data_IF_173865355103
#
_entry.id   IF_173865355103
#
_cell.length_a   1.000
_cell.length_b   1.000
_cell.length_c   1.000
_cell.angle_alpha   90.00
_cell.angle_beta   90.00
_cell.angle_gamma   90.00
#
_symmetry.space_group_name_H-M   'P 1'
#
loop_
_entity.id
_entity.type
_entity.pdbx_description
1 polymer ?
#
# COMPACT_ATOMS: atom_id res chain seq x y z
N UNK A 1 -21.87 26.94 10.14
CA UNK A 1 -21.62 26.52 8.43
C UNK A 1 -20.98 25.55 8.47
N UNK A 2 -21.53 24.19 8.36
CA UNK A 2 -20.75 22.67 8.08
C UNK A 2 -20.09 22.63 6.82
N UNK A 3 -18.95 22.25 6.66
CA UNK A 3 -18.05 22.27 5.50
C UNK A 3 -18.85 21.01 4.54
N UNK A 4 -19.51 20.93 3.62
CA UNK A 4 -19.44 20.20 3.02
C UNK A 4 -19.03 19.00 2.37
N UNK A 5 -20.27 18.11 1.98
CA UNK A 5 -19.65 16.17 2.23
C UNK A 5 -19.41 15.76 3.76
N UNK A 6 -19.93 16.20 4.77
CA UNK A 6 -20.59 15.47 5.74
C UNK A 6 -21.20 15.90 6.94
N UNK A 7 -23.08 15.92 6.61
CA UNK A 7 -23.69 16.21 7.27
C UNK A 7 -23.63 15.41 8.45
N UNK A 8 -24.27 14.75 9.38
CA UNK A 8 -24.91 13.58 10.25
C UNK A 8 -25.15 12.20 9.95
N UNK A 9 -24.91 12.25 8.40
CA UNK A 9 -24.99 11.16 7.51
C UNK A 9 -23.59 11.12 6.73
N UNK A 10 -22.82 11.61 7.25
CA UNK A 10 -21.67 10.97 6.81
C UNK A 10 -20.69 9.85 6.28
N UNK A 11 -20.05 9.43 5.14
CA UNK A 11 -19.16 8.53 5.04
C UNK A 11 -18.46 7.83 5.76
N UNK A 12 -18.08 7.32 6.90
CA UNK A 12 -16.79 7.31 7.81
C UNK A 12 -15.34 7.22 6.97
N UNK A 13 -14.38 7.59 7.39
CA UNK A 13 -13.11 8.01 6.76
C UNK A 13 -12.95 6.69 6.57
N UNK A 14 -12.81 5.73 7.18
CA UNK A 14 -12.80 4.47 7.04
C UNK A 14 -13.42 3.66 6.02
N UNK A 15 -14.14 3.76 6.17
CA UNK A 15 -15.53 3.13 4.93
C UNK A 15 -14.93 3.63 3.52
N UNK A 16 -14.61 4.86 3.08
CA UNK A 16 -14.21 5.90 2.46
C UNK A 16 -13.29 5.40 1.22
N UNK A 17 -12.04 5.09 2.54
CA UNK A 17 -10.86 5.16 1.88
C UNK A 17 -10.86 3.49 1.38
N UNK A 18 -11.95 2.42 2.48
CA UNK A 18 -11.59 1.31 1.90
C UNK A 18 -12.56 0.78 0.30
N UNK A 19 -13.23 1.56 -0.23
CA UNK A 19 -14.06 1.64 -1.62
C UNK A 19 -13.13 2.36 -2.32
N UNK A 20 -12.63 3.34 -2.18
CA UNK A 20 -11.83 3.78 -2.95
C UNK A 20 -10.45 3.38 -3.35
N UNK A 21 -9.78 2.86 -2.22
CA UNK A 21 -8.70 1.63 -2.48
C UNK A 21 -9.02 0.49 -3.70
N UNK A 22 -10.03 0.05 -3.04
CA UNK A 22 -10.79 -0.95 -4.08
C UNK A 22 -11.22 -0.93 -5.68
N UNK A 23 -11.39 0.21 -5.61
CA UNK A 23 -11.65 0.47 -7.21
C UNK A 23 -10.23 1.23 -7.81
N UNK A 24 -9.39 1.76 -7.41
CA UNK A 24 -7.98 2.34 -8.11
C UNK A 24 -7.08 1.25 -7.82
N UNK A 25 -7.55 0.28 -7.73
CA UNK A 25 -5.83 -1.02 -7.41
C UNK A 25 -6.51 -1.73 -8.00
N UNK A 26 -7.68 -2.51 -8.75
CA UNK A 26 -8.71 -3.09 -9.37
C UNK A 26 -7.77 -3.50 -10.48
N UNK A 27 -6.80 -4.55 -11.41
CA UNK A 27 -6.22 -5.18 -12.03
C UNK A 27 -5.11 -4.39 -12.52
N UNK A 28 -4.57 -3.19 -11.36
CA UNK A 28 -3.15 -2.98 -11.41
C UNK A 28 -2.18 -3.86 -10.93
N UNK A 29 -2.02 -4.68 -10.62
CA UNK A 29 -1.36 -5.88 -10.21
C UNK A 29 -0.63 -7.16 -11.21
N UNK A 30 -1.49 -6.78 -12.44
CA UNK A 30 -0.68 -7.37 -13.67
C UNK A 30 -0.66 -6.34 -14.74
N UNK A 31 -0.36 -5.14 -14.42
CA UNK A 31 0.22 -3.84 -15.24
C UNK A 31 1.47 -3.63 -14.82
N UNK A 32 2.57 -3.89 -16.07
CA UNK A 32 3.71 -3.13 -15.53
C UNK A 32 3.52 -1.56 -14.98
N UNK A 33 3.34 -0.88 -14.45
CA UNK A 33 3.33 0.16 -13.90
C UNK A 33 4.97 0.98 -14.36
N UNK A 34 4.83 2.09 -15.04
CA UNK A 34 6.30 3.29 -14.75
C UNK A 34 6.54 3.68 -13.69
N UNK A 35 7.44 4.68 -13.45
CA UNK A 35 7.96 5.29 -12.14
C UNK A 35 6.64 6.54 -12.79
N UNK A 36 6.98 7.03 -13.56
CA UNK A 36 5.57 8.16 -14.32
C UNK A 36 4.11 8.07 -13.59
N UNK A 37 4.10 6.48 -13.90
CA UNK A 37 2.75 6.38 -14.04
C UNK A 37 2.08 5.93 -12.35
N UNK A 38 3.35 5.45 -11.36
CA UNK A 38 3.01 5.14 -9.80
C UNK A 38 3.09 7.16 -8.99
N UNK A 39 3.91 7.74 -9.53
CA UNK A 39 4.23 9.00 -9.04
C UNK A 39 2.46 9.91 -9.86
N UNK A 40 2.15 9.97 -10.83
CA UNK A 40 0.92 10.35 -10.78
C UNK A 40 -0.78 9.68 -10.38
N UNK A 41 -0.71 8.26 -9.85
CA UNK A 41 -1.72 7.86 -8.86
C UNK A 41 -1.00 8.32 -7.81
N UNK A 42 0.25 8.10 -7.30
CA UNK A 42 0.17 8.68 -5.75
C UNK A 42 0.06 10.32 -5.56
N UNK A 43 0.33 10.65 -6.30
CA UNK A 43 -0.34 12.58 -6.55
C UNK A 43 -1.99 12.20 -6.52
N UNK A 44 -2.70 11.54 -7.23
CA UNK A 44 -4.02 11.52 -6.94
C UNK A 44 -4.53 10.42 -5.83
N UNK A 45 -3.93 9.74 -5.50
CA UNK A 45 -4.49 9.03 -4.13
C UNK A 45 -4.19 9.95 -3.05
N UNK A 46 -3.17 10.50 -2.62
CA UNK A 46 -3.00 11.92 -2.09
C UNK A 46 -3.96 13.04 -2.02
N UNK A 47 -4.67 13.25 -3.03
CA UNK A 47 -5.76 14.35 -2.86
C UNK A 47 -7.25 13.78 -2.49
N UNK A 48 -7.01 12.09 -3.08
CA UNK A 48 -8.24 11.49 -2.74
C UNK A 48 -7.95 11.88 -0.55
N UNK A 49 -6.99 11.41 -0.41
CA UNK A 49 -6.63 10.80 1.30
C UNK A 49 -7.06 12.02 2.09
N UNK A 50 -6.57 13.57 1.46
CA UNK A 50 -6.90 14.54 1.70
C UNK A 50 -8.25 14.84 2.05
N UNK A 51 -9.27 15.00 0.96
CA UNK A 51 -10.80 15.09 0.64
C UNK A 51 -11.33 14.36 1.65
N UNK A 52 -11.17 12.88 1.89
CA UNK A 52 -11.58 12.07 2.53
C UNK A 52 -11.28 12.82 3.97
N UNK A 53 -10.36 13.64 4.77
CA UNK A 53 -10.18 14.06 5.85
C UNK A 53 -10.27 15.53 5.79
N UNK A 54 -10.59 16.31 5.12
CA UNK A 54 -10.90 17.50 4.77
C UNK A 54 -9.33 18.88 5.05
N UNK A 55 -8.77 17.80 4.68
CA UNK A 55 -7.23 18.62 5.35
C UNK A 55 -6.92 19.40 4.16
N UNK A 56 -6.66 20.44 4.33
CA UNK A 56 -6.19 22.19 3.51
C UNK A 56 -5.39 21.08 2.35
N UNK A 57 -5.34 22.00 1.23
CA UNK A 57 -4.15 21.41 0.02
C UNK A 57 -2.46 21.79 0.40
N UNK A 58 -2.50 22.47 1.60
CA UNK A 58 -1.04 22.57 1.84
C UNK A 58 -0.70 21.77 2.97
N UNK A 59 -1.54 20.72 3.80
CA UNK A 59 -1.25 19.87 4.39
C UNK A 59 -0.04 18.72 4.12
N UNK A 60 1.00 18.72 4.88
CA UNK A 60 1.94 17.55 4.46
C UNK A 60 1.83 15.94 3.87
N UNK A 61 1.92 15.69 2.73
CA UNK A 61 1.23 14.56 2.22
C UNK A 61 2.03 13.48 2.92
N UNK A 62 2.53 13.45 3.72
CA UNK A 62 2.48 11.91 5.17
C UNK A 62 1.37 12.56 6.13
N UNK A 63 1.20 13.17 6.01
CA UNK A 63 0.46 13.46 7.36
C UNK A 63 -1.05 12.62 6.71
N UNK A 64 -1.74 12.98 5.62
CA UNK A 64 -2.55 12.13 5.32
C UNK A 64 -2.58 10.73 5.08
N UNK A 65 -1.67 10.59 5.24
CA UNK A 65 -0.69 8.60 5.39
C UNK A 65 -1.38 8.18 6.85
N UNK A 66 -0.39 9.23 7.88
CA UNK A 66 -0.37 8.69 8.70
C UNK A 66 -1.94 8.86 9.76
N UNK A 67 -2.54 9.91 9.49
CA UNK A 67 -3.88 9.52 9.98
C UNK A 67 -4.65 8.97 9.60
N UNK A 68 -4.63 8.04 8.40
CA UNK A 68 -5.16 7.56 8.62
C UNK A 68 -5.31 5.83 8.88
N UNK A 69 -3.75 5.97 8.99
CA UNK A 69 -3.30 4.57 9.35
C UNK A 69 -2.96 3.68 7.68
N UNK A 70 -3.20 4.52 6.75
CA UNK A 70 -2.59 4.14 5.52
C UNK A 70 -1.23 4.21 4.83
N UNK A 71 -0.53 3.15 4.11
CA UNK A 71 0.72 3.23 3.37
C UNK A 71 0.45 3.91 2.25
N UNK A 72 1.57 4.10 1.47
CA UNK A 72 2.04 4.60 0.06
C UNK A 72 0.97 3.70 -1.17
N UNK A 73 0.22 4.61 -2.32
CA UNK A 73 -0.40 3.52 -3.53
C UNK A 73 0.28 2.53 -3.97
N UNK A 74 2.16 3.22 -4.01
CA UNK A 74 3.27 2.15 -4.68
C UNK A 74 3.09 1.08 -3.81
N UNK A 75 3.43 0.85 -2.15
CA UNK A 75 3.44 -0.34 -1.37
C UNK A 75 2.11 -1.16 -1.56
N UNK A 76 0.82 -0.46 -1.54
CA UNK A 76 -0.01 -1.15 -1.51
C UNK A 76 0.08 -1.99 -3.05
N UNK A 77 0.57 -1.55 -4.29
CA UNK A 77 0.67 -2.15 -5.74
C UNK A 77 1.87 -3.59 -4.98
N UNK A 78 2.75 -2.58 -4.14
CA UNK A 78 3.80 -3.85 -4.37
C UNK A 78 3.69 -5.10 -3.48
N UNK A 79 2.63 -5.25 -2.33
CA UNK A 79 1.86 -6.12 -1.67
C UNK A 79 1.06 -7.24 -2.62
N UNK A 80 0.49 -6.37 -3.54
CA UNK A 80 -0.59 -7.12 -4.62
C UNK A 80 0.64 -7.79 -5.64
N UNK A 81 1.27 -7.39 -6.34
CA UNK A 81 1.95 -8.14 -6.90
C UNK A 81 2.80 -9.21 -6.18
N UNK A 82 3.49 -9.13 -4.97
CA UNK A 82 3.79 -9.91 -3.66
C UNK A 82 2.75 -11.38 -3.86
N UNK A 83 1.67 -10.84 -3.71
CA UNK A 83 0.71 -11.94 -3.58
C UNK A 83 -0.12 -12.71 -4.71
N UNK A 84 0.07 -11.77 -5.84
CA UNK A 84 -0.70 -12.52 -7.28
C UNK A 84 1.02 -13.06 -7.67
N UNK A 85 2.41 -12.79 -7.40
CA UNK A 85 3.38 -14.02 -7.59
C UNK A 85 3.26 -15.28 -6.92
N UNK A 86 2.85 -15.02 -5.53
CA UNK A 86 2.51 -16.42 -5.01
C UNK A 86 1.46 -17.08 -5.76
N UNK A 87 0.45 -16.58 -5.81
CA UNK A 87 -0.88 -17.27 -6.16
C UNK A 87 -0.23 -18.01 -7.93
N UNK A 88 0.28 -17.08 -8.55
CA UNK A 88 1.09 -18.27 -9.69
C UNK A 88 2.00 -19.57 -9.26
N UNK A 89 3.17 -18.99 -8.43
CA UNK A 89 4.13 -20.24 -7.99
C UNK A 89 3.41 -21.34 -7.30
N UNK A 90 2.01 -21.06 -7.05
CA UNK A 90 1.56 -22.03 -5.92
C UNK A 90 0.89 -23.26 -6.83
N UNK A 91 1.03 -23.09 -8.14
CA UNK A 91 -0.12 -23.87 -9.31
C UNK A 91 1.04 -24.28 -10.06
N UNK A 92 1.47 -25.63 -9.29
CA UNK A 92 2.79 -26.26 -10.28
C UNK A 92 2.75 -26.40 -11.53
N UNK A 93 1.53 -26.83 -11.85
CA UNK A 93 1.29 -27.63 -13.44
C UNK A 93 0.66 -26.35 -14.51
N UNK A 94 0.66 -25.01 -13.82
CA UNK A 94 0.39 -23.70 -14.64
C UNK A 94 0.92 -23.15 -15.48
N UNK A 95 0.47 -22.47 -16.63
CA UNK A 95 1.50 -21.62 -17.64
C UNK A 95 2.48 -20.86 -16.98
N UNK A 96 1.66 -19.91 -16.60
CA UNK A 96 2.08 -19.09 -15.62
C UNK A 96 3.49 -19.20 -14.81
N UNK A 97 3.24 -20.05 -13.90
CA UNK A 97 4.23 -20.70 -13.02
C UNK A 97 5.37 -21.15 -14.09
N UNK A 98 5.47 -21.69 -15.14
CA UNK A 98 6.66 -22.33 -16.14
C UNK A 98 6.73 -20.96 -17.20
N UNK A 99 6.03 -20.04 -17.19
CA UNK A 99 6.12 -18.68 -17.45
C UNK A 99 7.10 -18.07 -16.64
N UNK A 100 6.95 -17.51 -15.42
CA UNK A 100 7.60 -17.04 -13.96
C UNK A 100 9.17 -17.73 -14.16
N UNK A 101 8.88 -19.59 -14.05
CA UNK A 101 10.18 -19.99 -13.98
C UNK A 101 11.30 -19.32 -15.16
N UNK A 102 10.70 -19.80 -16.44
CA UNK A 102 11.30 -19.05 -17.77
C UNK A 102 12.28 -17.83 -17.35
N UNK A 103 10.80 -16.74 -17.27
CA UNK A 103 11.36 -15.01 -16.94
C UNK A 103 12.58 -14.99 -15.83
N UNK A 104 11.77 -15.67 -14.90
CA UNK A 104 13.54 -15.14 -13.78
C UNK A 104 14.70 -15.83 -13.76
N UNK A 105 14.61 -17.15 -15.21
CA UNK A 105 15.93 -17.55 -14.98
C UNK A 105 16.53 -16.60 -16.64
N UNK A 106 15.63 -16.14 -17.26
CA UNK A 106 16.50 -15.78 -18.63
C UNK A 106 16.20 -14.11 -19.05
N UNK A 107 15.54 -13.31 -17.95
CA UNK A 107 15.61 -12.11 -18.17
C UNK A 107 16.36 -11.06 -17.53
N UNK A 108 17.20 -10.24 -18.14
CA UNK A 108 17.47 -8.92 -16.81
C UNK A 108 16.11 -7.88 -16.09
N UNK A 109 17.37 -7.88 -14.93
CA UNK A 109 16.52 -7.08 -14.15
C UNK A 109 15.94 -5.80 -15.13
N UNK A 110 16.90 -5.29 -15.91
CA UNK A 110 16.10 -4.01 -16.96
C UNK A 110 14.93 -4.53 -18.02
N UNK A 111 14.41 -5.42 -18.10
CA UNK A 111 13.64 -5.75 -18.95
C UNK A 111 11.69 -5.84 -18.72
N UNK A 112 11.62 -5.06 -17.73
CA UNK A 112 10.16 -4.65 -17.16
C UNK A 112 9.45 -5.49 -17.09
N UNK A 113 9.52 -6.73 -17.09
CA UNK A 113 9.05 -7.48 -16.77
C UNK A 113 8.17 -7.97 -15.60
N UNK A 114 7.23 -8.43 -15.12
CA UNK A 114 6.30 -8.52 -13.72
C UNK A 114 7.24 -9.42 -12.47
N UNK A 115 7.77 -10.28 -12.91
CA UNK A 115 8.60 -11.30 -12.66
C UNK A 115 9.86 -10.80 -11.89
N UNK A 116 10.52 -10.15 -13.17
CA UNK A 116 11.81 -8.84 -12.46
C UNK A 116 11.58 -8.26 -11.64
N UNK A 117 10.12 -6.97 -11.45
CA UNK A 117 9.92 -6.66 -10.75
C UNK A 117 9.46 -7.34 -9.52
N UNK A 118 9.12 -8.28 -9.44
CA UNK A 118 9.15 -8.77 -8.18
C UNK A 118 10.02 -9.38 -7.30
N UNK A 119 11.50 -9.55 -8.10
CA UNK A 119 12.68 -9.19 -7.47
C UNK A 119 12.92 -8.37 -6.85
N UNK A 120 12.83 -6.79 -7.69
CA UNK A 120 13.15 -5.62 -7.33
C UNK A 120 12.39 -5.74 -5.88
N UNK A 121 11.00 -5.74 -6.55
CA UNK A 121 10.23 -5.05 -4.82
C UNK A 121 10.80 -6.74 -3.46
N UNK A 122 11.29 -7.40 -3.54
CA UNK A 122 11.48 -8.71 -3.02
C UNK A 122 12.55 -7.77 -1.98
N UNK A 123 13.31 -7.25 -2.72
CA UNK A 123 15.32 -6.73 -2.09
C UNK A 123 14.62 -5.14 -1.85
N UNK A 124 13.63 -4.50 -2.22
CA UNK A 124 13.39 -3.24 -1.27
C UNK A 124 12.66 -3.84 0.27
N UNK A 125 12.16 -4.96 0.33
CA UNK A 125 11.42 -5.48 1.88
C UNK A 125 12.16 -6.21 2.41
N UNK A 126 13.13 -7.08 1.85
CA UNK A 126 14.27 -7.65 2.72
C UNK A 126 13.33 -9.31 2.54
N UNK A 127 12.67 -9.06 1.72
CA UNK A 127 11.51 -10.61 1.60
C UNK A 127 12.68 -11.89 0.57
N UNK A 128 12.23 -12.75 1.53
CA UNK A 128 12.47 -14.29 0.67
C UNK A 128 12.79 -14.08 -0.85
N UNK A 129 13.73 -14.12 -1.73
CA UNK A 129 13.93 -13.93 -2.89
C UNK A 129 13.13 -14.78 -3.85
N UNK A 130 12.52 -14.29 -5.19
CA UNK A 130 11.39 -15.21 -5.57
C UNK A 130 12.18 -16.31 -6.13
N UNK A 131 13.41 -16.36 -6.70
CA UNK A 131 14.07 -17.48 -6.59
C UNK A 131 14.18 -19.36 -5.69
N UNK A 132 14.59 -18.09 -4.63
CA UNK A 132 14.18 -19.72 -3.54
C UNK A 132 12.69 -19.84 -3.29
N UNK A 133 11.53 -19.04 -3.55
CA UNK A 133 10.24 -18.46 -3.04
C UNK A 133 9.72 -20.13 -4.21
N UNK A 134 10.39 -20.23 -5.16
CA UNK A 134 9.47 -21.20 -5.97
C UNK A 134 9.68 -22.65 -6.16
N UNK A 135 11.67 -22.79 -5.58
CA UNK A 135 11.31 -24.30 -4.82
C UNK A 135 10.90 -24.63 -3.51
N UNK A 136 10.96 -23.94 -2.73
CA UNK A 136 10.21 -23.81 -1.41
C UNK A 136 9.00 -22.53 -1.22
N UNK A 137 7.28 -23.18 -1.83
CA UNK A 137 6.95 -22.06 -1.81
C UNK A 137 5.81 -21.74 -0.41
N UNK A 138 6.09 -20.85 0.36
CA UNK A 138 5.58 -20.40 1.75
C UNK A 138 4.12 -21.24 1.82
N UNK A 139 3.29 -21.49 2.54
CA UNK A 139 2.19 -21.65 2.92
C UNK A 139 1.27 -20.08 2.64
N UNK A 140 0.31 -20.46 1.83
CA UNK A 140 -0.49 -18.73 1.48
C UNK A 140 -0.40 -17.75 2.47
N UNK A 141 -1.46 -18.21 3.51
CA UNK A 141 -1.67 -17.79 4.90
C UNK A 141 -0.35 -16.96 5.58
N UNK A 142 0.58 -17.74 5.78
CA UNK A 142 2.29 -17.00 5.72
C UNK A 142 2.50 -15.94 5.19
N UNK A 143 2.76 -16.08 3.81
CA UNK A 143 3.17 -15.72 2.86
C UNK A 143 2.40 -14.39 2.90
N UNK A 144 1.16 -14.19 2.91
CA UNK A 144 0.23 -12.74 2.57
C UNK A 144 -0.01 -12.06 4.61
N UNK A 145 0.71 -13.15 5.54
CA UNK A 145 1.12 -12.46 6.66
C UNK A 145 2.63 -11.65 6.71
N UNK A 146 3.66 -12.45 6.29
CA UNK A 146 5.20 -11.95 5.87
C UNK A 146 4.78 -10.52 4.73
N UNK A 147 4.51 -10.83 3.72
CA UNK A 147 4.21 -9.33 2.82
C UNK A 147 3.31 -8.27 3.76
N UNK A 148 2.21 -8.81 4.71
CA UNK A 148 1.57 -7.45 4.75
C UNK A 148 2.41 -6.37 6.26
N UNK A 149 3.19 -7.27 6.49
CA UNK A 149 4.10 -7.13 8.30
C UNK A 149 5.63 -6.25 7.51
N UNK A 150 5.67 -7.20 6.52
CA UNK A 150 7.24 -6.65 6.12
C UNK A 150 7.05 -4.98 5.20
N UNK A 151 6.21 -5.14 4.21
CA UNK A 151 6.09 -3.91 3.08
C UNK A 151 5.13 -2.91 4.05
N UNK A 152 4.06 -3.04 5.16
CA UNK A 152 3.89 -2.03 5.67
C UNK A 152 4.10 -1.69 6.61
N UNK A 153 5.28 -2.30 7.85
CA UNK A 153 6.26 -1.97 8.40
C UNK A 153 7.37 -0.76 8.09
N UNK A 154 7.81 -1.02 7.04
CA UNK A 154 8.80 -0.73 6.23
C UNK A 154 8.14 0.83 5.72
N UNK A 155 7.05 1.11 5.28
CA UNK A 155 6.88 2.01 4.75
C UNK A 155 6.03 3.09 5.67
N UNK A 156 5.25 2.43 6.86
CA UNK A 156 4.78 3.20 8.40
C UNK A 156 6.14 3.92 8.53
N UNK A 157 7.77 3.18 8.65
CA UNK A 157 8.71 3.59 9.58
C UNK A 157 9.13 4.33 8.65
N UNK A 158 8.88 4.76 7.49
CA UNK A 158 9.59 5.27 6.54
C UNK A 158 8.80 6.96 6.50
N UNK A 159 7.63 6.70 6.36
CA UNK A 159 6.34 8.19 6.98
C UNK A 159 6.61 8.76 8.34
N UNK A 160 6.79 7.66 9.22
CA UNK A 160 6.97 8.45 10.93
C UNK A 160 8.52 9.13 10.94
N UNK A 161 9.80 8.46 10.16
CA UNK A 161 10.57 9.34 10.25
C UNK A 161 10.63 10.59 8.97
N UNK A 162 9.90 10.86 7.72
CA UNK A 162 9.23 11.98 6.72
C UNK A 162 8.23 13.01 7.69
N UNK A 163 7.56 12.29 8.44
CA UNK A 163 6.48 13.03 9.48
C UNK A 163 7.71 13.75 10.44
N UNK A 164 8.41 13.25 11.33
CA UNK A 164 9.24 13.66 12.71
C UNK A 164 10.65 15.15 11.82
N UNK A 165 10.53 14.59 10.68
CA UNK A 165 11.47 16.02 10.24
C UNK A 165 10.21 16.95 9.77
N UNK A 166 9.10 17.25 10.00
CA UNK A 166 8.28 18.36 9.66
C UNK A 166 8.01 19.06 11.19
N UNK A 167 8.50 20.16 10.79
CA UNK A 167 8.07 21.11 12.01
C UNK A 167 6.33 21.30 12.57
N UNK A 168 5.66 21.01 11.36
CA UNK A 168 4.17 21.10 11.09
C UNK A 168 3.35 19.59 12.14
N UNK A 169 3.37 18.92 12.28
CA UNK A 169 3.82 17.41 12.21
C UNK A 169 4.35 17.20 13.63
N UNK A 170 5.20 18.00 14.48
CA UNK A 170 5.74 17.65 15.76
C UNK A 170 5.04 17.31 17.07
N UNK A 171 3.69 17.55 16.78
CA UNK A 171 2.54 17.26 17.69
C UNK A 171 1.77 16.06 17.47
N UNK A 172 2.05 15.45 16.05
CA UNK A 172 1.40 14.02 16.02
C UNK A 172 1.71 12.59 17.03
N UNK A 173 0.89 11.94 17.45
CA UNK A 173 2.24 11.49 18.16
C UNK A 173 1.98 9.67 17.47
N UNK A 174 3.40 9.54 17.24
CA UNK A 174 3.66 8.86 16.13
C UNK A 174 3.74 7.28 16.82
N UNK A 175 3.36 7.16 18.03
CA UNK A 175 4.25 5.92 18.86
C UNK A 175 2.48 4.91 18.52
N UNK A 176 1.13 5.68 18.41
CA UNK A 176 -0.10 5.11 17.95
C UNK A 176 -0.50 4.71 16.33
N UNK A 177 0.72 4.85 15.31
CA UNK A 177 1.00 5.00 14.13
C UNK A 177 0.81 3.43 13.68
N UNK A 178 -0.09 2.88 13.42
CA UNK A 178 0.24 1.40 12.88
C UNK A 178 -0.74 1.10 11.35
N UNK A 179 -0.34 0.37 10.36
CA UNK A 179 -1.23 0.52 9.34
C UNK A 179 -2.65 -0.26 9.72
N UNK A 180 -3.62 0.36 9.02
CA UNK A 180 -4.88 0.18 9.06
C UNK A 180 -5.71 0.61 10.32
N UNK A 181 -4.77 1.17 11.06
CA UNK A 181 -5.46 1.83 12.34
C UNK A 181 -5.32 3.64 12.35
N UNK A 182 -6.76 3.65 12.37
CA UNK A 182 -6.63 5.41 11.96
C UNK A 182 -6.76 6.09 13.16
N UNK A 183 -6.04 7.33 13.34
CA UNK A 183 -5.86 8.45 14.53
C UNK A 183 -7.29 8.59 15.17
N UNK A 184 -6.83 8.40 16.30
CA UNK A 184 -7.91 8.86 17.67
C UNK A 184 -8.41 10.42 17.28
N UNK A 185 -7.74 11.15 16.65
CA UNK A 185 -8.46 12.43 15.78
C UNK A 185 -9.74 12.08 15.22
N UNK A 186 -9.83 10.91 14.44
CA UNK A 186 -11.30 10.75 13.71
C UNK A 186 -12.15 10.02 14.58
N UNK A 187 -11.74 9.27 15.65
CA UNK A 187 -12.33 8.81 16.60
C UNK A 187 -13.94 9.16 17.06
N UNK A 188 -13.35 10.61 17.65
CA UNK A 188 -14.52 11.46 18.08
C UNK A 188 -15.47 12.02 17.24
N UNK A 189 -14.90 11.78 15.64
CA UNK A 189 -15.71 12.59 14.58
C UNK A 189 -16.85 11.84 13.82
N UNK A 190 -17.27 10.86 14.53
CA UNK A 190 -18.33 9.90 14.39
C UNK A 190 -19.35 8.54 15.15
N UNK A 191 -18.48 8.96 16.41
CA UNK A 191 -18.95 8.60 17.49
C UNK A 191 -20.11 8.86 18.60
N UNK A 192 -20.59 10.19 18.38
CA UNK A 192 -21.90 10.91 18.99
C UNK A 192 -23.29 10.66 18.39
N UNK A 193 -23.59 9.36 17.78
CA UNK A 193 -25.26 9.30 17.82
C UNK A 193 -25.54 8.69 19.03
N UNK A 194 -26.54 9.49 19.71
CA UNK A 194 -27.48 8.55 21.12
C UNK A 194 -28.30 7.49 20.16
#
# INVERSE_FOLDING_TARGET
MGAGLHGLNGVNPKAAIHLIQTRLLYGLDVITLTTKDIKNLSTYFRKLLRQIQHLPDRAANVASHLLLGRITIESEIHKRILKTFKNIIRNENSIERKLAIRQLATKSLQSGSLFTKTVEIANIYDLPSPYDTIDNPPGKQLWKNLVNKTVGNHCIKQMINEGQSKSTLARLNYENVKEGQIHNIWKSCGTNMP
#
